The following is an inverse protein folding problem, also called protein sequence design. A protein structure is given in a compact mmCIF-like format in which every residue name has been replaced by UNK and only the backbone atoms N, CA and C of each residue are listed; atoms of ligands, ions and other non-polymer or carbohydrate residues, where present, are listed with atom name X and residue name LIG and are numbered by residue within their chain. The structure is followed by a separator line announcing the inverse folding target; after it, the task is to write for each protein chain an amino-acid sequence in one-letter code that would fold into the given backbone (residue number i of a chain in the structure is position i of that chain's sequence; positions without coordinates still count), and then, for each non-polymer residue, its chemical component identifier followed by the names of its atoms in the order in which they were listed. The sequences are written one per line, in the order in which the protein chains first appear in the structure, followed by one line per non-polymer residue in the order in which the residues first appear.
data_IF_098209437268
#
_entry.id   IF_098209437268
#
_cell.length_a   1.000
_cell.length_b   1.000
_cell.length_c   1.000
_cell.angle_alpha   90.00
_cell.angle_beta   90.00
_cell.angle_gamma   90.00
#
_symmetry.space_group_name_H-M   'P 1'
#
loop_
_entity.id
_entity.type
_entity.pdbx_description
1 polymer ?
#
# COMPACT_ATOMS: atom_id res chain seq x y z
N UNK A 1 -25.81 -1.33 28.46
CA UNK A 1 -25.90 -2.93 28.26
C UNK A 1 -26.68 -2.27 26.71
N UNK A 2 -26.00 -2.91 25.29
CA UNK A 2 -26.28 -2.45 24.41
C UNK A 2 -27.72 -3.23 24.18
N UNK A 3 -28.37 -2.26 22.50
CA UNK A 3 -29.61 -2.79 22.53
C UNK A 3 -29.88 -4.41 21.66
N UNK A 4 -28.37 -4.72 21.50
CA UNK A 4 -28.43 -6.11 20.87
C UNK A 4 -27.43 -6.72 21.45
N UNK A 5 -27.45 -8.04 21.45
CA UNK A 5 -26.76 -9.26 22.00
C UNK A 5 -25.24 -9.43 20.66
N UNK A 6 -24.14 -10.32 21.20
CA UNK A 6 -23.45 -10.64 20.10
C UNK A 6 -23.90 -11.69 19.26
N UNK A 7 -25.04 -12.52 19.68
CA UNK A 7 -25.88 -13.38 18.59
C UNK A 7 -26.47 -12.66 17.31
N UNK A 8 -27.11 -11.96 17.96
CA UNK A 8 -28.00 -10.89 16.96
C UNK A 8 -27.11 -10.03 16.13
N UNK A 9 -26.15 -9.66 16.55
CA UNK A 9 -24.95 -8.65 15.54
C UNK A 9 -24.56 -9.67 14.50
N UNK A 10 -23.90 -10.96 15.06
CA UNK A 10 -23.68 -12.21 14.14
C UNK A 10 -24.54 -12.19 12.84
N UNK A 11 -25.76 -12.23 12.90
CA UNK A 11 -26.93 -12.79 12.04
C UNK A 11 -27.12 -11.70 11.48
N UNK A 12 -26.91 -10.32 11.37
CA UNK A 12 -27.22 -9.34 10.86
C UNK A 12 -26.63 -9.15 9.59
N UNK A 13 -27.41 -8.99 8.74
CA UNK A 13 -27.06 -9.09 6.91
C UNK A 13 -26.57 -7.64 6.96
N UNK A 14 -26.74 -6.45 7.76
CA UNK A 14 -26.42 -4.94 7.79
C UNK A 14 -25.96 -4.83 8.71
N UNK A 15 -25.02 -4.98 9.30
CA UNK A 15 -24.82 -4.32 10.34
C UNK A 15 -24.27 -2.75 10.76
N UNK A 16 -23.80 -2.31 9.33
CA UNK A 16 -23.77 -1.10 9.18
C UNK A 16 -24.82 -0.28 9.67
N UNK A 17 -26.27 -0.61 9.01
CA UNK A 17 -27.42 -0.02 9.09
C UNK A 17 -27.95 -0.01 10.31
N UNK A 18 -27.60 -0.66 10.81
CA UNK A 18 -28.58 -1.05 12.66
C UNK A 18 -27.73 -0.69 13.66
N UNK A 19 -26.58 -0.77 13.43
CA UNK A 19 -25.72 -0.01 14.59
C UNK A 19 -24.51 1.30 14.42
N UNK A 20 -25.32 1.51 13.13
CA UNK A 20 -23.74 3.15 13.13
C UNK A 20 -25.17 4.11 12.32
N UNK A 21 -25.95 3.74 11.55
CA UNK A 21 -27.01 4.82 10.51
C UNK A 21 -27.75 5.53 11.71
N UNK A 22 -27.99 4.45 12.95
CA UNK A 22 -29.17 5.00 13.62
C UNK A 22 -28.67 5.68 14.92
N UNK A 23 -27.55 5.45 15.24
CA UNK A 23 -26.76 6.24 16.65
C UNK A 23 -25.42 6.77 16.39
N UNK A 24 -24.85 7.84 16.75
CA UNK A 24 -23.99 8.48 16.76
C UNK A 24 -22.62 7.85 17.62
N UNK A 25 -23.09 6.62 18.66
CA UNK A 25 -22.22 5.91 19.48
C UNK A 25 -23.11 4.28 19.64
N UNK A 26 -23.83 4.31 18.60
CA UNK A 26 -24.06 2.98 18.39
C UNK A 26 -23.06 1.81 18.43
N UNK A 27 -22.04 1.76 17.89
CA UNK A 27 -21.10 0.52 17.72
C UNK A 27 -20.29 0.36 19.40
N UNK A 28 -20.06 1.54 20.23
CA UNK A 28 -19.86 1.97 21.25
C UNK A 28 -20.38 1.48 22.71
N UNK A 29 -21.58 1.35 22.60
CA UNK A 29 -22.42 0.56 23.20
C UNK A 29 -22.68 -0.92 23.23
N UNK A 30 -22.27 -1.57 21.94
CA UNK A 30 -22.17 -2.99 22.29
C UNK A 30 -20.63 -3.41 22.32
N UNK A 31 -19.61 -2.43 22.79
CA UNK A 31 -17.98 -3.05 22.68
C UNK A 31 -17.75 -4.48 23.66
N UNK A 32 -18.98 -4.00 24.82
CA UNK A 32 -18.33 -5.46 25.31
C UNK A 32 -18.76 -6.78 24.93
N UNK A 33 -20.00 -6.93 24.28
CA UNK A 33 -20.88 -7.76 23.61
C UNK A 33 -19.92 -8.31 22.03
N UNK A 34 -19.18 -7.31 21.59
CA UNK A 34 -17.95 -7.30 20.14
C UNK A 34 -16.94 -7.99 20.65
N UNK A 35 -16.38 -7.44 21.81
CA UNK A 35 -15.06 -8.07 22.40
C UNK A 35 -15.38 -9.57 23.19
N UNK A 36 -16.95 -10.12 23.38
CA UNK A 36 -17.16 -11.61 23.47
C UNK A 36 -16.92 -12.28 22.22
N UNK A 37 -17.14 -11.95 20.91
CA UNK A 37 -17.31 -12.90 19.50
C UNK A 37 -15.82 -13.40 19.99
N UNK A 38 -15.42 -14.51 18.97
CA UNK A 38 -14.17 -15.07 18.67
C UNK A 38 -13.57 -14.25 17.75
N UNK A 39 -12.12 -14.22 17.25
CA UNK A 39 -11.36 -13.75 16.25
C UNK A 39 -11.82 -13.45 14.94
N UNK A 40 -12.51 -15.16 14.71
CA UNK A 40 -13.22 -15.07 13.43
C UNK A 40 -14.58 -14.36 13.08
N UNK A 41 -15.40 -14.19 13.94
CA UNK A 41 -16.31 -13.35 14.31
C UNK A 41 -16.26 -12.37 14.17
N UNK A 42 -15.24 -12.00 14.98
CA UNK A 42 -15.01 -10.21 14.83
C UNK A 42 -14.81 -9.75 13.55
N UNK A 43 -13.92 -10.89 12.55
CA UNK A 43 -13.30 -10.05 11.25
C UNK A 43 -14.34 -10.17 10.76
N UNK A 44 -15.26 -11.05 10.22
CA UNK A 44 -16.55 -11.33 10.14
C UNK A 44 -18.04 -9.89 10.03
N UNK A 45 -18.01 -9.32 11.26
CA UNK A 45 -18.74 -8.41 11.39
C UNK A 45 -18.41 -7.00 11.04
N UNK A 46 -16.71 -7.02 11.52
CA UNK A 46 -15.53 -5.63 10.52
C UNK A 46 -15.65 -5.65 9.15
N UNK A 47 -15.45 -6.85 9.13
CA UNK A 47 -15.85 -7.31 6.93
C UNK A 47 -17.03 -6.76 6.48
N UNK A 48 -18.58 -7.19 7.27
CA UNK A 48 -19.47 -6.90 6.89
C UNK A 48 -19.92 -5.28 6.75
N UNK A 49 -19.64 -4.90 8.04
CA UNK A 49 -19.53 -3.19 8.50
C UNK A 49 -18.52 -2.31 7.57
N UNK A 50 -17.63 -2.80 7.13
CA UNK A 50 -16.62 -1.92 5.87
C UNK A 50 -17.14 -1.90 4.93
N UNK A 51 -17.33 -3.93 4.66
CA UNK A 51 -18.23 -3.71 3.24
C UNK A 51 -19.64 -2.27 2.70
N UNK A 52 -20.40 -2.56 3.87
CA UNK A 52 -21.74 -2.05 3.65
C UNK A 52 -22.25 -0.76 3.79
N UNK A 53 -20.69 -0.16 4.07
CA UNK A 53 -20.69 1.31 4.63
C UNK A 53 -20.72 1.77 2.98
N UNK A 54 -21.06 3.04 3.28
CA UNK A 54 -21.69 3.86 1.80
C UNK A 54 -20.37 4.66 1.93
N UNK A 55 -20.00 5.40 0.54
CA UNK A 55 -18.71 6.39 0.72
C UNK A 55 -18.75 7.75 1.16
N UNK A 56 -19.83 7.98 1.32
CA UNK A 56 -19.99 9.41 2.05
C UNK A 56 -20.14 9.15 3.17
N UNK A 57 -20.41 8.13 4.21
CA UNK A 57 -20.01 7.85 5.52
C UNK A 57 -18.92 7.60 6.42
N UNK A 58 -17.94 7.32 5.23
CA UNK A 58 -17.22 6.62 5.77
C UNK A 58 -16.01 7.29 7.03
N UNK A 59 -16.61 8.97 7.34
CA UNK A 59 -15.74 9.58 8.34
C UNK A 59 -16.62 9.17 9.19
N UNK A 60 -18.37 9.07 9.16
CA UNK A 60 -18.43 8.49 10.19
C UNK A 60 -18.32 7.30 10.75
N UNK A 61 -17.89 6.20 10.26
CA UNK A 61 -17.28 4.55 10.57
C UNK A 61 -15.74 5.07 11.21
N UNK A 62 -14.92 5.92 10.70
CA UNK A 62 -13.85 6.35 11.52
C UNK A 62 -14.33 6.93 13.51
N UNK A 63 -15.09 7.86 12.87
CA UNK A 63 -15.26 7.98 14.56
C UNK A 63 -15.86 7.60 14.89
N UNK A 64 -16.72 6.32 14.97
CA UNK A 64 -17.41 5.18 15.83
C UNK A 64 -16.34 4.61 16.29
N UNK A 65 -15.63 3.70 15.28
CA UNK A 65 -14.09 3.56 15.65
C UNK A 65 -13.23 3.75 16.33
N UNK A 66 -13.16 5.31 16.28
CA UNK A 66 -12.58 5.75 17.45
C UNK A 66 -13.19 5.74 18.50
N UNK A 67 -14.30 6.33 19.01
CA UNK A 67 -15.10 5.96 20.33
C UNK A 67 -14.86 4.54 20.61
N UNK A 68 -14.84 3.50 20.07
CA UNK A 68 -14.30 1.94 20.42
C UNK A 68 -13.51 1.95 21.18
N UNK A 69 -12.08 3.04 20.74
CA UNK A 69 -10.78 3.01 21.64
C UNK A 69 -10.84 2.91 23.34
N UNK A 70 -12.27 3.89 23.67
CA UNK A 70 -12.29 3.97 25.46
C UNK A 70 -12.47 2.78 25.94
N UNK A 71 -12.83 1.68 24.95
CA UNK A 71 -13.47 0.32 24.67
C UNK A 71 -12.35 -0.76 24.75
N UNK A 72 -11.19 -0.49 25.16
CA UNK A 72 -10.00 -1.09 24.97
C UNK A 72 -10.02 -2.03 25.92
N UNK A 73 -10.39 -3.04 26.09
CA UNK A 73 -9.58 -4.17 27.10
C UNK A 73 -9.10 -4.71 27.31
N UNK A 74 -7.68 -5.17 28.27
CA UNK A 74 -6.19 -5.83 27.93
C UNK A 74 -6.63 -7.03 27.38
N UNK A 75 -7.94 -7.69 26.66
CA UNK A 75 -7.50 -8.96 26.21
C UNK A 75 -7.62 -8.45 24.54
N UNK A 76 -6.78 -9.68 24.15
CA UNK A 76 -5.86 -9.17 22.64
C UNK A 76 -6.37 -10.73 21.82
N UNK A 77 -7.32 -10.49 20.76
CA UNK A 77 -7.57 -9.75 20.09
C UNK A 77 -8.76 -8.29 20.20
N UNK A 78 -8.88 -7.18 20.39
CA UNK A 78 -9.82 -6.73 20.83
C UNK A 78 -10.60 -6.17 19.32
N UNK A 79 -11.88 -5.99 19.50
CA UNK A 79 -12.62 -5.89 17.95
C UNK A 79 -12.53 -4.34 17.52
N UNK A 80 -12.03 -3.28 18.66
CA UNK A 80 -11.05 -2.14 17.87
C UNK A 80 -10.16 -2.10 16.67
N UNK A 81 -9.26 -3.22 17.62
CA UNK A 81 -8.13 -3.79 16.73
C UNK A 81 -8.59 -4.18 15.45
N UNK A 82 -9.45 -5.18 14.99
CA UNK A 82 -10.31 -5.81 14.31
C UNK A 82 -10.24 -4.87 13.28
N UNK A 83 -11.59 -4.02 14.21
CA UNK A 83 -12.28 -3.04 13.28
C UNK A 83 -11.26 -1.91 12.58
N UNK A 84 -10.20 -1.72 12.81
CA UNK A 84 -8.78 -0.31 12.34
C UNK A 84 -8.05 -1.61 10.93
N UNK A 85 -8.19 -3.06 11.22
CA UNK A 85 -7.35 -3.34 10.25
C UNK A 85 -8.43 -3.14 9.01
N UNK A 86 -9.30 -3.53 9.48
CA UNK A 86 -10.50 -3.52 8.03
C UNK A 86 -10.90 -2.40 7.62
N UNK A 87 -10.91 -1.11 8.28
CA UNK A 87 -10.89 0.15 7.51
C UNK A 87 -9.81 0.24 7.26
N UNK A 88 -8.12 0.00 7.38
CA UNK A 88 -6.93 0.52 7.09
C UNK A 88 -6.96 -0.22 5.54
N UNK A 89 -8.10 -1.27 5.37
CA UNK A 89 -7.27 -1.85 3.88
C UNK A 89 -8.29 -1.18 2.67
N UNK A 90 -9.94 -0.41 3.25
CA UNK A 90 -10.48 0.01 3.13
C UNK A 90 -10.02 1.38 2.71
N UNK A 91 -10.01 2.12 3.27
CA UNK A 91 -8.54 3.60 3.27
C UNK A 91 -7.77 3.46 2.05
N UNK A 92 -6.99 2.03 2.00
CA UNK A 92 -5.66 1.79 1.03
C UNK A 92 -6.28 1.90 -0.05
N UNK A 93 -7.22 1.26 -0.36
CA UNK A 93 -8.36 0.84 -1.71
C UNK A 93 -8.47 2.32 -2.59
N UNK A 94 -9.00 3.05 -0.78
CA UNK A 94 -9.56 4.45 -1.94
C UNK A 94 -8.58 5.35 -2.50
N UNK A 95 -7.60 4.92 -1.36
CA UNK A 95 -6.41 5.97 -1.49
C UNK A 95 -5.58 5.62 -3.10
N UNK A 96 -5.96 4.52 -3.16
CA UNK A 96 -5.32 3.83 -4.97
C UNK A 96 -5.72 4.51 -5.69
N UNK A 97 -7.49 4.47 -5.81
CA UNK A 97 -8.48 4.96 -6.76
C UNK A 97 -9.02 6.70 -6.20
N UNK A 98 -8.37 7.28 -5.80
CA UNK A 98 -8.12 8.64 -5.63
C UNK A 98 -7.54 9.11 -6.71
N UNK A 99 -7.87 10.26 -7.49
CA UNK A 99 -7.04 10.87 -8.64
C UNK A 99 -6.28 11.83 -8.15
N UNK A 100 -6.70 12.45 -7.09
CA UNK A 100 -5.85 13.54 -6.25
C UNK A 100 -4.63 12.88 -5.33
N UNK A 101 -4.51 11.58 -5.44
CA UNK A 101 -3.48 10.93 -4.71
C UNK A 101 -2.44 10.90 -6.05
N UNK A 102 -1.00 11.50 -5.46
CA UNK A 102 -0.05 11.44 -6.45
C UNK A 102 0.87 10.67 -6.26
N UNK A 103 0.81 9.82 -5.27
CA UNK A 103 1.62 9.20 -4.55
C UNK A 103 0.77 7.71 -4.28
N UNK A 104 0.31 6.71 -5.09
CA UNK A 104 -0.76 5.56 -4.71
C UNK A 104 0.19 4.45 -4.21
N UNK A 105 1.58 4.53 -5.40
CA UNK A 105 2.89 3.31 -5.40
C UNK A 105 3.47 3.82 -3.57
N UNK A 106 3.05 4.51 -2.36
CA UNK A 106 3.26 4.19 -0.97
C UNK A 106 2.83 3.39 -0.32
N UNK A 107 1.63 3.32 -0.35
CA UNK A 107 1.06 2.18 -0.36
C UNK A 107 1.71 0.30 -0.01
N UNK A 108 1.82 0.98 -1.40
CA UNK A 108 2.67 -0.77 -1.67
C UNK A 108 4.23 -0.54 -1.01
N UNK A 109 4.98 0.17 -1.48
CA UNK A 109 6.35 0.40 -0.48
C UNK A 109 6.38 0.56 0.74
N UNK A 110 5.67 1.61 1.26
CA UNK A 110 6.32 2.05 2.96
C UNK A 110 5.01 1.41 3.87
N UNK A 111 3.77 1.56 3.49
CA UNK A 111 2.63 0.89 4.52
C UNK A 111 2.34 -0.24 4.10
N UNK A 112 2.93 -1.26 3.24
CA UNK A 112 2.81 -2.64 3.37
C UNK A 112 2.66 -3.58 3.88
N UNK A 113 1.75 -4.17 4.45
CA UNK A 113 1.62 -5.14 5.55
C UNK A 113 0.80 -6.44 4.64
N UNK A 114 1.04 -7.35 4.34
CA UNK A 114 0.42 -8.44 3.63
C UNK A 114 -0.31 -9.52 4.65
N UNK A 115 0.06 -9.44 5.57
CA UNK A 115 -0.79 -10.39 6.98
C UNK A 115 -2.14 -9.38 6.79
N UNK A 116 -2.22 -8.28 6.81
CA UNK A 116 -3.90 -7.57 7.03
C UNK A 116 -4.76 -7.99 5.59
N UNK A 117 -3.62 -7.45 4.56
CA UNK A 117 -4.47 -8.10 3.28
C UNK A 117 -5.22 -9.72 3.09
N UNK A 118 -4.24 -10.26 4.02
CA UNK A 118 -4.45 -12.05 3.85
C UNK A 118 -5.60 -12.10 5.20
N UNK A 119 -5.53 -11.36 6.07
CA UNK A 119 -6.65 -11.13 6.91
C UNK A 119 -7.67 -10.76 6.66
N UNK A 120 -8.02 -10.20 5.70
CA UNK A 120 -9.28 -9.71 4.98
C UNK A 120 -9.34 -9.84 3.41
N UNK A 121 -9.24 -10.82 3.24
CA UNK A 121 -9.53 -11.29 1.40
C UNK A 121 -10.53 -11.07 0.66
N UNK A 122 -11.64 -11.24 1.22
CA UNK A 122 -12.96 -10.87 0.66
C UNK A 122 -13.46 -9.51 0.71
N UNK A 123 -12.91 -8.68 1.93
CA UNK A 123 -12.91 -7.16 1.73
C UNK A 123 -12.00 -6.33 0.74
N UNK A 124 -10.90 -6.88 0.66
CA UNK A 124 -9.88 -6.57 -0.41
C UNK A 124 -10.18 -6.80 -1.94
N UNK A 125 -10.48 -7.97 -2.27
CA UNK A 125 -11.15 -8.43 -3.35
C UNK A 125 -12.75 -7.60 -4.02
N UNK A 126 -13.51 -7.55 -2.97
CA UNK A 126 -14.78 -7.16 -3.30
C UNK A 126 -14.45 -5.46 -3.81
N UNK A 127 -13.54 -4.82 -2.95
CA UNK A 127 -13.41 -3.44 -3.03
C UNK A 127 -12.25 -3.20 -4.35
N UNK A 128 -11.67 -4.27 -4.49
CA UNK A 128 -10.77 -4.36 -6.15
C UNK A 128 -11.72 -4.41 -7.32
N UNK A 129 -12.61 -5.44 -7.57
CA UNK A 129 -13.41 -5.75 -8.52
C UNK A 129 -13.75 -4.85 -9.14
N UNK A 130 -13.77 -4.49 -10.13
CA UNK A 130 -13.79 -3.05 -11.24
C UNK A 130 -13.28 -2.64 -11.44
N UNK A 131 -12.10 -2.15 -10.68
CA UNK A 131 -10.98 -0.84 -10.60
C UNK A 131 -9.74 -1.84 -10.99
N UNK A 132 -9.17 -2.75 -11.23
CA UNK A 132 -7.67 -3.42 -11.03
C UNK A 132 -7.53 -2.74 -12.23
N UNK A 133 -7.99 -2.75 -13.60
CA UNK A 133 -6.89 -2.22 -14.86
C UNK A 133 -6.57 -0.46 -14.16
N UNK A 134 -6.81 0.66 -13.62
CA UNK A 134 -7.22 1.63 -13.32
C UNK A 134 -6.16 1.99 -12.25
N UNK A 135 -6.44 0.96 -11.43
CA UNK A 135 -5.33 0.80 -10.25
C UNK A 135 -3.62 0.41 -10.68
N UNK A 136 -3.58 -0.83 -11.73
CA UNK A 136 -2.98 -0.98 -12.56
C UNK A 136 -1.88 -0.57 -13.08
N UNK A 137 -2.43 0.75 -13.56
CA UNK A 137 -2.28 2.17 -14.20
C UNK A 137 -1.58 2.94 -13.59
N UNK A 138 -2.18 3.59 -12.27
CA UNK A 138 -1.59 4.33 -11.72
C UNK A 138 -0.28 3.98 -10.86
N UNK A 139 -0.39 2.65 -10.74
CA UNK A 139 0.76 2.37 -10.15
C UNK A 139 2.19 2.02 -10.49
N UNK A 140 1.75 1.81 -11.77
CA UNK A 140 2.54 1.45 -13.36
C UNK A 140 3.58 3.10 -13.12
N UNK A 141 2.61 4.22 -13.03
CA UNK A 141 3.34 5.45 -13.51
C UNK A 141 5.02 6.11 -12.58
N UNK A 142 5.02 5.24 -11.55
CA UNK A 142 5.97 5.06 -11.11
C UNK A 142 7.35 4.37 -11.64
N UNK A 143 8.44 4.41 -11.93
CA UNK A 143 9.02 3.86 -12.75
C UNK A 143 10.37 3.04 -11.44
N UNK A 144 10.52 4.19 -9.70
CA UNK A 144 11.03 3.77 -9.31
C UNK A 144 11.24 2.98 -8.44
N UNK A 145 9.92 2.29 -8.14
CA UNK A 145 9.33 1.27 -7.23
C UNK A 145 8.45 0.48 -8.07
N UNK A 146 8.57 0.38 -9.30
CA UNK A 146 8.02 -0.95 -10.30
C UNK A 146 8.36 -2.35 -9.29
N UNK A 147 9.76 -2.48 -9.79
CA UNK A 147 10.09 -4.15 -8.95
C UNK A 147 9.72 -3.96 -7.38
N UNK A 148 9.62 -3.62 -6.50
CA UNK A 148 8.97 -3.58 -5.17
C UNK A 148 7.26 -3.71 -5.40
N UNK A 149 6.63 -3.12 -6.05
CA UNK A 149 5.42 -3.26 -5.81
C UNK A 149 5.05 -4.38 -6.75
N UNK A 150 5.53 -5.27 -7.40
CA UNK A 150 5.41 -6.11 -8.31
C UNK A 150 5.45 -7.20 -7.26
N UNK A 151 6.77 -7.22 -6.28
CA UNK A 151 6.99 -8.56 -5.63
C UNK A 151 5.90 -8.75 -4.27
N UNK A 152 5.06 -7.10 -4.26
CA UNK A 152 4.49 -7.21 -3.12
C UNK A 152 2.73 -7.59 -3.81
N UNK A 153 2.39 -7.63 -4.69
CA UNK A 153 1.39 -7.89 -4.94
C UNK A 153 1.58 -9.32 -5.53
N UNK A 154 2.58 -10.20 -5.80
CA UNK A 154 2.80 -11.37 -6.22
C UNK A 154 2.86 -12.06 -4.88
N UNK A 155 3.04 -11.63 -3.84
CA UNK A 155 2.85 -11.79 -2.59
C UNK A 155 1.40 -11.89 -1.87
N UNK A 156 0.71 -10.63 -2.41
CA UNK A 156 -0.78 -11.27 -1.88
C UNK A 156 -1.30 -12.00 -2.93
N UNK A 157 -0.97 -11.61 -4.56
CA UNK A 157 -1.73 -13.20 -5.26
C UNK A 157 -1.10 -14.48 -5.30
N UNK A 158 -0.32 -15.41 -4.36
CA UNK A 158 0.22 -16.58 -3.96
C UNK A 158 -0.50 -16.86 -2.29
N UNK A 159 -1.13 -16.01 -2.05
CA UNK A 159 -2.34 -16.33 -0.96
C UNK A 159 -3.65 -16.39 -1.21
N UNK A 160 -3.91 -15.89 -2.43
CA UNK A 160 -4.91 -15.66 -3.18
C UNK A 160 -5.38 -17.19 -3.96
N UNK A 161 -6.38 -17.95 -3.33
CA UNK A 161 -6.76 -19.66 -3.86
C UNK A 161 -7.22 -19.45 -5.21
N UNK A 162 -7.58 -18.41 -5.30
CA UNK A 162 -8.89 -18.64 -7.02
C UNK A 162 -7.68 -17.82 -8.21
N UNK A 163 -7.90 -18.49 -9.39
CA UNK A 163 -7.10 -17.68 -10.42
C UNK A 163 -7.98 -16.48 -10.71
N UNK A 164 -8.97 -16.29 -10.77
CA UNK A 164 -9.88 -15.04 -10.80
C UNK A 164 -10.09 -14.29 -9.94
N UNK A 165 -9.25 -14.10 -8.78
CA UNK A 165 -9.22 -13.36 -7.45
C UNK A 165 -9.02 -11.67 -8.54
N UNK A 166 -9.56 -10.96 -7.93
CA UNK A 166 -9.11 -9.69 -8.26
C UNK A 166 -7.85 -9.12 -7.84
N UNK A 167 -7.27 -9.57 -6.95
CA UNK A 167 -5.68 -9.97 -6.77
C UNK A 167 -4.94 -9.93 -7.90
N UNK A 168 -5.44 -11.28 -8.21
CA UNK A 168 -3.97 -11.50 -9.06
C UNK A 168 -4.31 -10.92 -10.67
N UNK A 169 -5.70 -10.64 -10.96
CA UNK A 169 -6.35 -9.54 -12.29
C UNK A 169 -5.74 -7.78 -11.96
N UNK A 170 -5.02 -7.55 -10.42
CA UNK A 170 -4.37 -6.61 -10.61
C UNK A 170 -2.55 -6.25 -10.88
N UNK A 171 -2.58 -7.52 -10.09
CA UNK A 171 -0.67 -8.14 -10.47
C UNK A 171 -0.80 -8.14 -12.26
N UNK A 172 -1.39 -8.75 -12.66
CA UNK A 172 -1.53 -8.94 -14.22
C UNK A 172 -1.61 -7.45 -14.86
N UNK A 173 -2.37 -6.79 -14.57
CA UNK A 173 -2.75 -5.43 -15.28
C UNK A 173 -1.39 -4.80 -15.00
N UNK A 174 -0.98 -4.79 -13.98
CA UNK A 174 0.06 -4.16 -13.43
C UNK A 174 1.14 -4.40 -14.05
N UNK A 175 1.57 -5.41 -14.16
CA UNK A 175 2.91 -5.87 -14.85
C UNK A 175 2.67 -5.70 -16.29
N UNK A 176 1.86 -5.84 -17.21
CA UNK A 176 1.64 -5.28 -18.80
C UNK A 176 2.11 -3.66 -18.63
N UNK A 177 1.08 -2.61 -17.67
CA UNK A 177 1.29 -1.49 -17.81
C UNK A 177 2.95 -1.17 -17.56
N UNK A 178 3.49 -2.04 -16.78
CA UNK A 178 4.90 -1.44 -16.05
C UNK A 178 5.95 -2.21 -17.73
N UNK A 179 5.71 -2.80 -17.94
CA UNK A 179 6.33 -3.63 -19.34
C UNK A 179 6.49 -2.61 -20.35
N UNK A 180 4.83 -2.01 -20.73
CA UNK A 180 4.98 -0.81 -21.20
C UNK A 180 5.21 0.58 -21.52
N UNK A 181 5.28 0.62 -20.20
CA UNK A 181 5.93 2.16 -19.83
C UNK A 181 7.81 1.82 -19.54
N UNK A 182 8.03 0.66 -19.79
CA UNK A 182 9.65 0.60 -20.03
C UNK A 182 10.02 0.37 -21.28
N UNK A 183 8.96 -0.10 -22.33
CA UNK A 183 9.48 -0.03 -23.73
C UNK A 183 8.77 1.70 -24.67
N UNK A 184 8.19 1.88 -23.60
CA UNK A 184 8.33 3.56 -24.10
C UNK A 184 9.22 4.43 -24.21
N UNK A 185 10.21 3.91 -23.02
CA UNK A 185 11.49 4.43 -22.73
C UNK A 185 12.34 4.26 -23.51
N UNK A 186 12.60 2.48 -24.16
CA UNK A 186 13.44 1.98 -24.81
C UNK A 186 13.23 2.68 -26.20
N UNK A 187 12.14 3.05 -26.28
CA UNK A 187 11.81 3.29 -27.90
C UNK A 187 12.16 4.92 -27.91
N UNK A 188 12.10 5.69 -27.03
CA UNK A 188 12.29 7.11 -27.10
C UNK A 188 13.90 7.52 -26.94
N UNK A 189 14.20 6.66 -26.44
CA UNK A 189 16.11 6.69 -26.52
C UNK A 189 16.90 6.38 -27.75
N UNK A 190 15.90 5.28 -28.55
CA UNK A 190 16.40 5.45 -29.89
C UNK A 190 16.43 5.70 -30.64
N UNK A 191 15.04 6.87 -30.83
CA UNK A 191 14.99 8.20 -31.68
C UNK A 191 15.35 9.43 -31.63
N UNK A 192 16.01 9.27 -30.09
CA UNK A 192 17.20 10.83 -30.15
C UNK A 192 18.67 10.34 -30.76
N UNK A 193 19.00 9.20 -31.02
CA UNK A 193 20.30 9.01 -31.41
C UNK A 193 20.28 8.74 -32.73
N UNK A 194 19.47 9.17 -33.93
CA UNK A 194 19.20 9.22 -35.24
C UNK A 194 19.29 10.68 -35.96
N UNK A 195 19.28 11.75 -35.26
CA UNK A 195 19.45 12.85 -35.26
C UNK A 195 20.37 13.63 -35.81
N UNK A 196 21.66 13.23 -34.63
CA UNK A 196 23.10 13.39 -35.00
C UNK A 196 24.06 12.62 -36.07
N UNK A 197 23.94 12.52 -36.99
CA UNK A 197 24.41 11.36 -38.15
C UNK A 197 25.10 12.35 -39.26
N UNK A 198 25.81 13.22 -39.39
CA UNK A 198 26.78 13.29 -40.33
C UNK A 198 28.36 13.71 -39.35
N UNK A 199 29.15 13.05 -39.12
CA UNK A 199 30.61 14.17 -38.69
C UNK A 199 31.38 12.67 -39.26
N UNK A 200 32.17 12.22 -40.18
CA UNK A 200 33.12 11.77 -41.46
C UNK A 200 34.31 11.18 -40.19
N UNK A 201 34.78 10.02 -40.18
CA UNK A 201 36.06 9.68 -39.49
C UNK A 201 37.42 10.65 -39.95
N UNK A 202 37.85 10.89 -39.50
CA UNK A 202 39.28 11.67 -40.02
C UNK A 202 40.44 10.29 -39.10
N UNK A 203 41.18 9.53 -39.82
CA UNK A 203 42.12 8.91 -39.61
C UNK A 203 43.50 9.98 -38.93
N UNK A 204 44.68 8.84 -38.76
CA UNK A 204 45.78 9.23 -38.12
C UNK A 204 46.60 10.29 -37.14
N UNK A 205 47.33 9.22 -36.51
CA UNK A 205 48.16 9.50 -35.20
C UNK A 205 49.10 9.83 -35.59
N UNK A 206 50.35 10.72 -35.40
CA UNK A 206 51.61 9.48 -34.60
C UNK A 206 52.00 10.12 -32.87
N UNK A 207 52.31 9.43 -32.16
CA UNK A 207 53.10 9.50 -31.05
C UNK A 207 54.92 9.93 -31.34
N UNK A 208 55.91 10.52 -30.46
CA UNK A 208 56.13 10.47 -29.29
C UNK A 208 56.54 11.52 -28.46
N UNK A 209 57.39 11.39 -27.22
CA UNK A 209 58.09 10.38 -26.23
C UNK A 209 58.06 11.13 -24.70
N UNK A 210 58.11 10.11 -24.21
CA UNK A 210 58.83 9.73 -22.58
C UNK A 210 59.19 11.10 -22.35
N UNK A 211 58.64 11.03 -20.79
CA UNK A 211 59.91 11.27 -19.55
C UNK A 211 59.54 10.78 -18.27
N UNK A 212 60.27 9.76 -17.54
CA UNK A 212 60.55 9.52 -16.45
C UNK A 212 60.60 9.93 -15.60
N UNK A 213 60.03 10.07 -14.36
CA UNK A 213 61.07 10.65 -12.98
C UNK A 213 60.20 10.01 -11.72
N UNK A 214 61.29 9.21 -10.83
CA UNK A 214 60.73 8.34 -10.04
C UNK A 214 60.31 9.18 -8.77
N UNK A 215 60.10 8.96 -7.17
CA UNK A 215 60.03 8.73 -6.07
C UNK A 215 60.45 10.16 -5.44
N UNK A 216 59.69 9.88 -4.33
CA UNK A 216 60.30 9.96 -2.77
C UNK A 216 58.71 10.44 -1.61
N UNK A 217 59.36 9.58 -0.55
CA UNK A 217 58.15 9.35 0.43
C UNK A 217 58.45 10.97 1.28
N UNK A 218 57.46 11.40 1.92
CA UNK A 218 58.02 11.80 3.78
C UNK A 218 56.94 12.08 4.42
N UNK A 219 56.90 11.64 5.43
CA UNK A 219 55.41 11.82 6.77
C UNK A 219 55.69 13.37 7.24
N UNK A 220 54.37 13.39 7.89
CA UNK A 220 54.26 14.39 8.87
C UNK A 220 52.68 14.93 9.03
N UNK A 221 52.17 14.18 9.94
CA UNK A 221 51.73 14.61 11.35
C UNK A 221 51.69 16.59 11.46
N UNK A 222 50.23 16.59 11.76
CA UNK A 222 49.79 17.88 12.90
C UNK A 222 48.15 17.29 13.09
N UNK A 223 47.73 16.80 14.16
CA UNK A 223 47.13 17.80 15.37
C UNK A 223 45.89 18.89 14.86
N UNK A 224 44.75 18.04 15.90
CA UNK A 224 43.70 18.74 16.19
C UNK A 224 44.11 20.04 16.45
N UNK A 225 42.79 20.91 16.93
CA UNK A 225 42.36 20.85 18.38
C UNK A 225 40.86 21.14 17.98
N UNK A 226 40.19 20.50 19.12
CA UNK A 226 38.82 20.72 19.70
C UNK A 226 38.44 22.67 19.78
N UNK A 227 37.03 22.77 19.51
CA UNK A 227 36.51 24.14 19.88
C UNK A 227 35.22 23.11 21.06
N UNK A 228 35.34 23.38 22.00
CA UNK A 228 34.20 23.48 23.15
C UNK A 228 33.49 24.55 22.73
N UNK A 229 32.02 24.96 22.77
CA UNK A 229 31.18 26.00 22.87
C UNK A 229 29.98 25.48 23.84
N UNK A 230 30.13 26.04 25.04
CA UNK A 230 29.24 26.80 25.74
C UNK A 230 27.93 26.03 25.82
#
# INVERSE_FOLDING_TARGET
MGRFTFKQILGMEDPYKELIDQDEEGLAEHAEELNQLSQEEMRQVATKLVLNCPDENIRALGKQKEALRSHITSTVPSFYSVLSQAYTVRMNVYALLDERNKKPYQIFTREFNADLYNQFPELFNSLLKGHESEIGQRLAQNESSLSEIAKKLEQLSQNAVDKDAPVKLLAKAFNEEAEATHQKFQSTAREGRERFGTFSPVTSSPTPPLRENNEEETKQSRCFPSCTIL
#
